data_IF_311384872576
#
_entry.id   IF_311384872576
#
_cell.length_a   1.000
_cell.length_b   1.000
_cell.length_c   1.000
_cell.angle_alpha   90.00
_cell.angle_beta   90.00
_cell.angle_gamma   90.00
#
_symmetry.space_group_name_H-M   'P 1'
#
loop_
_entity.id
_entity.type
_entity.pdbx_description
1 polymer ?
#
# COMPACT_ATOMS: atom_id res chain seq x y z
N UNK A 1 -20.61 21.00 -18.34
CA UNK A 1 -21.25 20.49 -17.07
C UNK A 1 -21.50 19.21 -17.02
N UNK A 2 -21.02 18.42 -17.66
CA UNK A 2 -21.45 16.43 -18.07
C UNK A 2 -20.08 15.94 -17.18
N UNK A 3 -18.59 16.61 -17.72
CA UNK A 3 -17.43 15.66 -17.36
C UNK A 3 -17.85 14.93 -15.86
N UNK A 4 -18.33 15.45 -14.90
CA UNK A 4 -18.01 15.56 -13.34
C UNK A 4 -19.08 14.25 -12.83
N UNK A 5 -20.00 14.03 -13.45
CA UNK A 5 -20.70 12.79 -13.40
C UNK A 5 -20.35 11.26 -13.56
N UNK A 6 -19.05 11.20 -14.79
CA UNK A 6 -17.92 10.29 -14.79
C UNK A 6 -17.19 9.91 -13.94
N UNK A 7 -17.05 11.47 -13.35
CA UNK A 7 -15.77 11.07 -12.23
C UNK A 7 -15.68 10.92 -11.10
N UNK A 8 -17.14 10.91 -10.71
CA UNK A 8 -17.89 11.03 -9.35
C UNK A 8 -18.25 9.24 -9.05
N UNK A 9 -18.65 8.66 -10.70
CA UNK A 9 -19.35 7.62 -10.20
C UNK A 9 -18.04 6.53 -10.33
N UNK A 10 -17.00 6.93 -11.08
CA UNK A 10 -15.51 6.54 -11.26
C UNK A 10 -14.68 6.61 -9.49
N UNK A 11 -14.84 7.52 -9.55
CA UNK A 11 -14.31 8.04 -7.71
C UNK A 11 -15.27 6.71 -6.63
N UNK A 12 -15.96 6.79 -6.83
CA UNK A 12 -17.11 6.12 -5.80
C UNK A 12 -16.90 4.70 -5.75
N UNK A 13 -16.21 4.05 -7.15
CA UNK A 13 -15.51 2.40 -7.98
C UNK A 13 -14.45 2.20 -7.01
N UNK A 14 -14.10 3.15 -6.56
CA UNK A 14 -12.33 2.54 -6.41
C UNK A 14 -12.82 2.52 -4.68
N UNK A 15 -11.49 1.86 -4.40
CA UNK A 15 -11.00 1.65 -3.32
C UNK A 15 -11.31 2.44 -2.10
N UNK A 16 -11.83 2.67 -1.25
CA UNK A 16 -11.64 3.86 -0.12
C UNK A 16 -10.26 4.71 0.20
N UNK A 17 -9.14 3.70 0.19
CA UNK A 17 -8.24 4.21 0.68
C UNK A 17 -7.67 4.92 -0.73
N UNK A 18 -7.65 4.08 -1.79
CA UNK A 18 -7.30 4.64 -3.21
C UNK A 18 -8.26 6.63 -3.77
N UNK A 19 -9.40 6.05 -2.99
CA UNK A 19 -10.52 6.94 -3.47
C UNK A 19 -10.00 8.63 -2.46
N UNK A 20 -9.85 8.61 -1.32
CA UNK A 20 -9.54 9.31 -0.77
C UNK A 20 -8.00 10.07 -1.54
N UNK A 21 -7.16 9.08 -1.83
CA UNK A 21 -5.94 10.00 -2.27
C UNK A 21 -6.23 10.71 -3.69
N UNK A 22 -6.62 9.96 -4.49
CA UNK A 22 -7.20 10.16 -5.48
C UNK A 22 -7.77 11.70 -5.48
N UNK A 23 -9.25 12.16 -5.01
CA UNK A 23 -9.97 13.10 -4.36
C UNK A 23 -8.68 13.94 -3.80
N UNK A 24 -7.80 13.97 -2.69
CA UNK A 24 -6.75 14.50 -2.50
C UNK A 24 -6.19 15.76 -3.14
N UNK A 25 -6.23 14.87 -4.30
CA UNK A 25 -5.05 15.55 -5.92
C UNK A 25 -5.73 16.15 -6.63
N UNK A 26 -7.07 16.24 -6.39
CA UNK A 26 -8.17 17.07 -7.22
C UNK A 26 -7.94 17.25 -8.59
N UNK A 27 -8.08 15.92 -9.12
CA UNK A 27 -8.18 16.12 -10.58
C UNK A 27 -9.41 16.61 -11.41
N UNK A 28 -9.52 16.98 -12.72
CA UNK A 28 -10.21 17.75 -13.00
C UNK A 28 -11.17 17.37 -14.77
N UNK A 29 -10.27 16.35 -14.56
CA UNK A 29 -10.53 15.38 -15.96
C UNK A 29 -10.67 13.82 -15.33
N UNK A 30 -11.42 13.27 -16.18
CA UNK A 30 -11.83 11.77 -15.71
C UNK A 30 -10.82 11.22 -15.97
N UNK A 31 -9.69 11.07 -17.34
CA UNK A 31 -8.31 10.81 -17.71
C UNK A 31 -7.46 11.40 -16.80
N UNK A 32 -7.39 12.15 -15.71
CA UNK A 32 -6.37 12.68 -14.46
C UNK A 32 -6.98 11.56 -13.70
N UNK A 33 -7.95 11.37 -13.37
CA UNK A 33 -8.99 10.56 -12.62
C UNK A 33 -8.58 9.21 -12.25
N UNK A 34 -8.39 8.86 -13.74
CA UNK A 34 -8.16 6.80 -14.07
C UNK A 34 -6.52 7.19 -14.16
N UNK A 35 -5.55 8.41 -14.11
CA UNK A 35 -4.31 7.83 -14.33
C UNK A 35 -3.43 8.36 -12.68
N UNK A 36 -4.43 9.08 -11.99
CA UNK A 36 -4.15 9.19 -10.36
C UNK A 36 -4.65 7.76 -9.70
N UNK A 37 -5.48 7.53 -10.32
CA UNK A 37 -5.87 6.15 -9.22
C UNK A 37 -4.84 4.77 -9.72
N UNK A 38 -4.54 5.05 -10.74
CA UNK A 38 -3.51 3.66 -11.63
C UNK A 38 -2.44 3.96 -10.27
N UNK A 39 -1.61 5.78 -10.89
CA UNK A 39 -0.71 6.08 -9.65
C UNK A 39 -0.69 5.27 -8.36
N UNK A 40 -1.53 5.81 -7.58
CA UNK A 40 -1.64 5.21 -5.99
C UNK A 40 -1.61 3.91 -6.00
N UNK A 41 -2.34 3.24 -6.72
CA UNK A 41 -2.61 1.66 -7.00
C UNK A 41 -1.11 1.05 -6.88
N UNK A 42 -0.45 1.46 -7.77
CA UNK A 42 1.08 1.00 -8.74
C UNK A 42 2.16 1.50 -6.97
N UNK A 43 1.93 2.58 -5.92
CA UNK A 43 2.55 2.95 -5.16
C UNK A 43 1.95 2.00 -3.94
N UNK A 44 0.76 1.86 -3.82
CA UNK A 44 0.56 1.48 -2.88
C UNK A 44 0.82 -0.75 -2.90
N UNK A 45 0.62 -0.82 -4.09
CA UNK A 45 1.14 -2.27 -4.42
C UNK A 45 2.74 -2.04 -4.05
N UNK A 46 3.71 -1.53 -4.66
CA UNK A 46 5.60 -0.77 -4.80
C UNK A 46 5.46 -0.87 -2.72
N UNK A 47 4.95 -0.21 -1.94
CA UNK A 47 5.25 -0.33 -0.66
C UNK A 47 4.79 -1.88 0.01
N UNK A 48 3.88 -2.25 -0.40
CA UNK A 48 3.00 -3.70 0.28
C UNK A 48 4.10 -4.89 -0.40
N UNK A 49 4.46 -4.45 -1.51
CA UNK A 49 6.05 -5.53 -1.86
C UNK A 49 7.02 -4.90 -0.98
N UNK A 50 7.51 -4.02 -0.99
CA UNK A 50 8.41 -3.54 -0.61
C UNK A 50 8.20 -4.57 1.46
N UNK A 51 7.35 -3.79 1.69
CA UNK A 51 6.97 -4.94 2.94
C UNK A 51 7.20 -6.28 2.92
N UNK A 52 6.22 -6.99 2.09
CA UNK A 52 6.86 -7.98 1.73
C UNK A 52 7.92 -8.75 1.99
N UNK A 53 8.96 -8.03 1.11
CA UNK A 53 10.35 -8.54 1.44
C UNK A 53 10.95 -7.74 2.22
N UNK A 54 10.85 -6.74 2.95
CA UNK A 54 11.43 -6.41 4.47
C UNK A 54 11.12 -7.47 5.40
N UNK A 55 9.50 -7.32 5.18
CA UNK A 55 9.17 -8.88 6.15
C UNK A 55 9.52 -9.86 6.03
N UNK A 56 10.04 -10.64 4.58
CA UNK A 56 10.92 -11.98 4.55
C UNK A 56 11.89 -11.62 5.03
N UNK A 57 12.82 -10.62 5.16
CA UNK A 57 14.23 -10.12 5.07
C UNK A 57 14.43 -10.09 6.76
N UNK A 58 13.28 -9.94 7.92
CA UNK A 58 13.53 -9.21 9.13
C UNK A 58 13.46 -10.99 9.88
N UNK A 59 12.62 -11.91 9.58
CA UNK A 59 12.57 -13.18 10.38
C UNK A 59 13.33 -14.22 10.34
N UNK A 60 14.67 -14.17 11.00
CA UNK A 60 15.67 -14.80 11.04
C UNK A 60 15.26 -15.09 12.73
N UNK A 61 14.42 -15.78 12.79
CA UNK A 61 13.92 -15.82 14.06
C UNK A 61 15.46 -16.70 14.96
N UNK A 62 16.19 -16.02 15.15
CA UNK A 62 18.11 -16.42 15.37
C UNK A 62 17.60 -16.69 17.26
N UNK A 63 17.02 -17.91 17.38
CA UNK A 63 16.66 -18.56 18.73
C UNK A 63 18.29 -18.85 19.08
N UNK A 64 18.65 -18.26 19.27
CA UNK A 64 20.10 -18.74 19.68
C UNK A 64 20.13 -18.87 21.44
N UNK A 65 19.56 -19.98 21.52
CA UNK A 65 19.85 -20.18 23.12
C UNK A 65 20.46 -19.84 23.57
N UNK A 66 20.89 -19.82 24.52
CA UNK A 66 22.14 -19.23 25.53
C UNK A 66 22.46 -20.67 26.40
N UNK A 67 23.29 -21.35 25.35
CA UNK A 67 23.89 -22.64 26.09
C UNK A 67 24.31 -22.25 27.64
N UNK A 68 23.66 -21.89 28.85
CA UNK A 68 23.54 -22.80 30.07
C UNK A 68 24.37 -23.66 30.26
N UNK A 69 25.95 -23.28 30.25
CA UNK A 69 26.98 -24.02 31.08
C UNK A 69 27.27 -24.20 32.40
N UNK A 70 26.15 -24.69 33.44
CA UNK A 70 26.52 -25.09 34.56
C UNK A 70 26.89 -26.43 34.97
N UNK A 71 28.22 -26.79 35.00
CA UNK A 71 28.83 -28.06 35.98
C UNK A 71 28.74 -28.03 37.06
N UNK A 72 27.99 -28.49 37.77
CA UNK A 72 28.16 -28.68 39.08
C UNK A 72 27.97 -30.45 39.56
N UNK A 73 28.84 -31.25 39.58
CA UNK A 73 29.66 -32.41 40.34
C UNK A 73 28.29 -33.28 41.34
#
# INVERSE_FOLDING_TARGET
MAESIPMDAFATGLEPSLQAEVVSRYPHTLDACIGEAQLVNDRNLASKLAEVEWGNQGSGSVVTQPSKKDGRN
#
